data_IF_679263653393
#
_entry.id   IF_679263653393
#
_cell.length_a   1.000
_cell.length_b   1.000
_cell.length_c   1.000
_cell.angle_alpha   90.00
_cell.angle_beta   90.00
_cell.angle_gamma   90.00
#
_symmetry.space_group_name_H-M   'P 1'
#
loop_
_entity.id
_entity.type
_entity.pdbx_description
1 polymer ?
#
# COMPACT_ATOMS: atom_id res chain seq x y z
N UNK A 1 -7.30 -30.37 1.26
CA UNK A 1 -7.27 -28.84 1.53
C UNK A 1 -8.06 -28.19 0.78
N UNK A 2 -8.53 -26.96 1.44
CA UNK A 2 -9.13 -26.06 0.67
C UNK A 2 -8.21 -25.89 0.43
N UNK A 3 -8.11 -25.10 -1.18
CA UNK A 3 -6.99 -24.26 -1.64
C UNK A 3 -8.31 -22.83 -1.33
N UNK A 4 -7.58 -22.22 -0.51
CA UNK A 4 -8.16 -20.66 -0.50
C UNK A 4 -7.39 -20.14 -1.28
N UNK A 5 -7.97 -19.50 -2.85
CA UNK A 5 -7.46 -18.51 -3.77
C UNK A 5 -7.08 -17.14 -2.72
N UNK A 6 -6.24 -17.01 -2.18
CA UNK A 6 -5.92 -15.66 -1.63
C UNK A 6 -5.91 -14.88 -2.54
N UNK A 7 -6.54 -13.72 -2.17
CA UNK A 7 -5.95 -12.80 -3.76
C UNK A 7 -4.65 -12.11 -3.10
N UNK A 8 -4.15 -11.60 -4.36
CA UNK A 8 -2.83 -11.18 -4.40
C UNK A 8 -2.92 -10.28 -4.12
N UNK A 9 -2.46 -9.54 -2.86
CA UNK A 9 -2.34 -7.96 -2.31
C UNK A 9 -1.50 -7.08 -3.64
N UNK A 10 -1.94 -6.33 -3.60
CA UNK A 10 -0.59 -5.16 -4.88
C UNK A 10 0.25 -5.04 -3.64
N UNK A 11 1.75 -4.31 -4.04
CA UNK A 11 2.82 -4.38 -2.92
C UNK A 11 2.06 -2.94 -2.35
N UNK A 12 2.20 -3.28 -0.65
CA UNK A 12 1.68 -1.90 0.23
C UNK A 12 2.87 -1.22 1.16
N UNK A 13 2.92 0.00 1.04
CA UNK A 13 3.56 0.78 2.20
C UNK A 13 2.50 1.80 3.17
N UNK A 14 3.23 1.59 4.27
CA UNK A 14 2.07 2.90 5.41
C UNK A 14 3.09 3.91 5.37
N UNK A 15 2.40 5.06 4.90
CA UNK A 15 2.77 6.29 5.43
C UNK A 15 2.71 7.17 6.45
N UNK A 16 3.27 7.85 7.26
CA UNK A 16 3.13 8.46 8.00
C UNK A 16 2.60 9.96 7.62
N UNK A 17 1.53 10.74 8.51
CA UNK A 17 1.56 12.01 8.32
C UNK A 17 0.73 12.37 9.62
N UNK A 18 2.35 12.55 10.27
CA UNK A 18 1.27 13.22 11.63
C UNK A 18 0.70 12.19 12.68
N UNK A 19 -0.44 12.10 12.92
CA UNK A 19 -1.13 11.35 14.31
C UNK A 19 -1.63 10.10 13.36
N UNK A 20 -1.57 10.66 11.79
CA UNK A 20 -2.49 9.63 10.93
C UNK A 20 -1.52 8.53 10.15
N UNK A 21 -1.70 7.39 10.04
CA UNK A 21 -1.06 6.43 8.64
C UNK A 21 -1.78 5.51 7.92
N UNK A 22 -1.47 5.93 7.09
CA UNK A 22 -2.44 5.54 5.84
C UNK A 22 -1.19 4.32 4.67
N UNK A 23 -2.06 3.58 4.50
CA UNK A 23 -1.82 2.56 3.84
C UNK A 23 -1.89 2.93 2.55
N UNK A 24 -0.89 2.99 1.22
CA UNK A 24 -0.68 2.78 0.05
C UNK A 24 -0.23 1.92 -0.44
N UNK A 25 -0.21 1.77 -1.90
CA UNK A 25 0.10 0.78 -3.05
C UNK A 25 1.32 1.78 -3.85
N UNK A 26 1.97 0.74 -3.79
CA UNK A 26 3.22 1.58 -4.86
C UNK A 26 3.62 0.66 -5.85
N UNK A 27 4.01 1.34 -6.70
CA UNK A 27 5.24 0.35 -8.07
C UNK A 27 6.52 1.15 -8.18
N UNK A 28 6.97 -0.14 -8.42
CA UNK A 28 8.77 0.26 -8.54
C UNK A 28 8.86 0.11 -9.91
N UNK A 29 10.21 0.73 -10.42
CA UNK A 29 10.47 0.70 -11.58
C UNK A 29 12.10 0.84 -11.51
N UNK A 30 12.58 -0.17 -12.33
CA UNK A 30 14.34 0.49 -12.31
C UNK A 30 14.88 1.61 -12.96
N UNK A 31 15.35 2.38 -12.15
CA UNK A 31 15.90 3.73 -12.37
C UNK A 31 17.43 3.23 -13.34
N UNK A 32 17.56 3.82 -14.76
CA UNK A 32 18.49 3.73 -15.89
C UNK A 32 19.37 4.19 -15.26
N UNK A 33 19.54 5.53 -14.56
CA UNK A 33 20.45 6.66 -15.06
C UNK A 33 21.24 6.51 -13.34
N UNK A 34 20.18 5.97 -12.20
CA UNK A 34 20.78 6.01 -10.70
C UNK A 34 21.22 4.61 -10.80
N UNK A 35 21.08 3.47 -11.37
CA UNK A 35 21.06 2.45 -11.61
C UNK A 35 20.31 1.82 -10.28
N UNK A 36 19.25 1.83 -9.79
CA UNK A 36 19.08 1.46 -8.64
C UNK A 36 16.93 1.58 -9.19
N UNK A 37 16.62 0.50 -8.03
CA UNK A 37 15.32 0.61 -8.00
C UNK A 37 14.70 1.68 -7.63
N UNK A 38 13.40 2.68 -7.99
CA UNK A 38 12.97 3.50 -7.72
C UNK A 38 11.22 3.70 -7.37
N UNK A 39 10.85 4.40 -6.58
CA UNK A 39 8.80 4.35 -6.53
C UNK A 39 8.58 5.23 -7.87
N UNK A 40 7.85 4.96 -8.89
CA UNK A 40 7.13 5.75 -9.81
C UNK A 40 6.30 7.04 -9.12
N UNK A 41 7.06 8.14 -9.52
CA UNK A 41 6.31 9.41 -8.93
C UNK A 41 4.68 9.45 -9.11
N UNK A 42 4.30 9.66 -7.99
CA UNK A 42 2.27 9.60 -9.02
C UNK A 42 1.66 8.42 -8.62
N UNK A 43 2.15 7.10 -8.98
CA UNK A 43 1.63 5.61 -9.15
C UNK A 43 1.23 5.23 -7.58
N UNK A 44 1.46 6.46 -6.55
CA UNK A 44 0.63 5.51 -5.47
C UNK A 44 -0.16 6.21 -4.99
N UNK A 45 -1.07 5.22 -4.52
CA UNK A 45 -2.67 5.54 -4.44
C UNK A 45 -3.01 4.99 -2.90
N UNK A 46 -3.56 5.55 -2.24
CA UNK A 46 -4.11 5.26 -0.65
C UNK A 46 -5.04 4.67 -0.76
N UNK A 47 -5.41 3.22 -0.13
CA UNK A 47 -5.98 2.61 -0.22
C UNK A 47 -6.52 1.85 1.03
N UNK A 48 -6.20 2.73 2.05
CA UNK A 48 -6.73 2.65 3.38
C UNK A 48 -5.79 3.23 4.75
N UNK A 49 -6.14 2.70 5.57
CA UNK A 49 -5.80 3.76 6.98
C UNK A 49 -6.03 2.95 8.14
N UNK A 50 -4.38 2.63 9.24
CA UNK A 50 -4.45 2.19 10.09
C UNK A 50 -5.14 3.12 11.57
N UNK A 51 -5.83 2.12 11.82
CA UNK A 51 -7.06 2.52 12.78
C UNK A 51 -6.21 2.98 14.50
N UNK A 52 -6.68 3.77 14.67
CA UNK A 52 -5.84 4.40 15.89
C UNK A 52 -4.66 5.29 15.88
N UNK A 53 -3.91 5.22 14.70
CA UNK A 53 -3.14 6.27 13.78
C UNK A 53 -1.22 5.23 14.33
N UNK A 54 -1.25 4.16 14.63
CA UNK A 54 -0.47 3.35 14.91
C UNK A 54 0.94 2.75 13.40
N UNK A 55 1.54 2.26 14.07
CA UNK A 55 2.70 1.79 12.92
C UNK A 55 2.17 -0.05 12.26
N UNK A 56 1.28 0.18 13.14
CA UNK A 56 0.52 -1.90 13.26
C UNK A 56 -0.72 -1.39 13.82
N UNK A 57 -1.76 -2.22 13.36
CA UNK A 57 -2.90 -2.30 14.00
C UNK A 57 -3.65 -2.89 12.58
N UNK A 58 -5.61 -2.73 12.88
CA UNK A 58 -6.39 -2.92 11.86
C UNK A 58 -6.61 -2.00 10.76
N UNK A 59 -6.45 -2.18 9.64
CA UNK A 59 -6.47 -1.70 8.27
C UNK A 59 -7.90 -1.34 8.25
N UNK A 60 -8.05 0.21 8.29
CA UNK A 60 -9.53 0.45 7.65
C UNK A 60 -9.56 0.63 5.79
N UNK A 61 -9.94 -0.35 5.18
CA UNK A 61 -9.92 -0.26 4.17
C UNK A 61 -10.47 0.57 3.32
N UNK A 62 -10.53 1.31 2.13
CA UNK A 62 -11.37 1.84 1.12
C UNK A 62 -11.69 1.09 0.21
N UNK A 63 -13.58 1.73 0.33
CA UNK A 63 -14.60 0.46 0.01
C UNK A 63 -13.67 0.50 -1.79
N UNK A 64 -14.06 1.66 -2.25
CA UNK A 64 -13.18 1.46 -3.64
C UNK A 64 -11.76 0.21 -4.22
N UNK A 65 -11.03 0.44 -3.00
CA UNK A 65 -10.27 -0.93 -3.42
C UNK A 65 -10.38 -2.08 -3.09
N UNK A 66 -11.48 -2.30 -2.53
CA UNK A 66 -11.91 -3.96 -2.19
C UNK A 66 -12.92 -4.41 -3.14
N UNK A 67 -13.73 -3.41 -3.90
CA UNK A 67 -14.83 -3.75 -5.03
C UNK A 67 -13.69 -3.85 -6.47
N UNK A 68 -12.44 -4.05 -6.39
CA UNK A 68 -11.65 -3.95 -8.14
C UNK A 68 -11.21 -5.54 -7.82
#
# INVERSE_FOLDING_TARGET
MAVADTPKLPPLMIINQGKYSYVTTYKITWDKTLRQPRRVPGQNKTVGKIVGGGTEGVIEWNSEFLDE
#
